data_IF_077869149870
#
_entry.id   IF_077869149870
#
_cell.length_a   1.000
_cell.length_b   1.000
_cell.length_c   1.000
_cell.angle_alpha   90.00
_cell.angle_beta   90.00
_cell.angle_gamma   90.00
#
_symmetry.space_group_name_H-M   'P 1'
#
loop_
_entity.id
_entity.type
_entity.pdbx_description
1 polymer ?
#
# COMPACT_ATOMS: atom_id res chain seq x y z
N UNK A 1 31.20 -2.39 12.79
CA UNK A 1 29.44 -2.70 13.38
C UNK A 1 28.36 -1.71 12.46
N UNK A 2 27.58 -1.59 11.86
CA UNK A 2 26.74 -0.72 11.13
C UNK A 2 26.39 0.46 11.73
N UNK A 3 26.92 2.11 11.77
CA UNK A 3 26.23 2.94 12.45
C UNK A 3 24.80 3.00 12.51
N UNK A 4 23.83 2.40 11.03
CA UNK A 4 22.62 2.80 10.78
C UNK A 4 21.87 1.90 10.75
N UNK A 5 21.13 1.20 11.43
CA UNK A 5 20.05 0.30 10.85
C UNK A 5 19.35 0.65 10.18
N UNK A 6 19.77 -0.61 9.02
CA UNK A 6 19.19 0.14 7.58
C UNK A 6 17.44 -0.48 7.67
N UNK A 7 16.68 -0.14 6.47
CA UNK A 7 15.18 -0.33 6.48
C UNK A 7 14.96 -1.60 6.75
N UNK A 8 15.82 -2.49 5.89
CA UNK A 8 15.65 -4.08 5.89
C UNK A 8 15.70 -4.69 7.14
N UNK A 9 17.07 -4.33 7.96
CA UNK A 9 17.84 -4.87 9.01
C UNK A 9 16.63 -4.18 10.01
N UNK A 10 16.00 -2.98 10.06
CA UNK A 10 14.57 -2.91 11.01
C UNK A 10 13.42 -3.50 10.97
N UNK A 11 12.90 -4.13 9.63
CA UNK A 11 11.83 -4.88 9.76
C UNK A 11 12.02 -6.05 9.42
N UNK A 12 13.49 -6.55 8.86
CA UNK A 12 13.79 -7.99 9.52
C UNK A 12 13.64 -8.45 10.83
N UNK A 13 14.27 -7.59 11.93
CA UNK A 13 14.13 -7.66 13.36
C UNK A 13 12.81 -7.72 13.50
N UNK A 14 12.04 -6.56 13.10
CA UNK A 14 10.65 -6.22 13.65
C UNK A 14 9.36 -7.53 13.29
N UNK A 15 9.41 -7.83 11.73
CA UNK A 15 8.58 -9.05 11.79
C UNK A 15 9.33 -10.47 11.99
N UNK A 16 10.17 -10.52 12.08
CA UNK A 16 11.12 -11.93 12.36
C UNK A 16 11.61 -12.15 11.39
N UNK A 17 12.12 -11.45 9.91
CA UNK A 17 11.61 -12.31 9.12
C UNK A 17 11.97 -11.40 8.33
N UNK A 18 12.23 -12.10 6.88
CA UNK A 18 12.44 -10.52 5.46
C UNK A 18 10.95 -10.26 5.09
N UNK A 19 10.77 -9.15 4.97
CA UNK A 19 9.57 -8.23 4.39
C UNK A 19 9.56 -8.10 2.98
N UNK A 20 8.84 -8.34 2.48
CA UNK A 20 8.29 -8.00 0.72
C UNK A 20 7.29 -7.16 0.82
N UNK A 21 7.59 -5.79 0.03
CA UNK A 21 6.74 -5.23 -0.36
C UNK A 21 6.20 -5.65 -1.49
N UNK A 22 4.85 -5.90 -1.71
CA UNK A 22 3.96 -6.42 -2.61
C UNK A 22 3.08 -5.03 -3.34
N UNK A 23 3.62 -4.48 -4.82
CA UNK A 23 2.76 -3.71 -5.12
C UNK A 23 1.38 -3.84 -5.64
N UNK A 24 0.61 -2.89 -5.11
CA UNK A 24 -0.97 -3.09 -5.39
C UNK A 24 -1.43 -2.10 -5.97
N UNK A 25 -2.51 -2.04 -6.87
CA UNK A 25 -3.21 -1.36 -7.51
C UNK A 25 -4.86 -1.00 -6.68
N UNK A 26 -5.05 -0.18 -6.25
CA UNK A 26 -6.34 -0.03 -5.40
C UNK A 26 -6.96 0.56 -6.00
N UNK A 27 -7.02 0.94 -7.45
CA UNK A 27 -8.20 1.39 -8.33
C UNK A 27 -8.46 2.89 -7.51
N UNK A 28 -7.98 3.45 -7.31
CA UNK A 28 -7.35 4.58 -6.74
C UNK A 28 -7.37 6.15 -7.93
N UNK A 29 -7.77 7.10 -7.52
CA UNK A 29 -7.26 8.27 -8.73
C UNK A 29 -6.78 9.24 -7.89
N UNK A 30 -6.86 10.64 -8.35
CA UNK A 30 -5.90 11.62 -7.87
C UNK A 30 -6.65 12.81 -7.94
N UNK A 31 -6.78 13.91 -6.69
CA UNK A 31 -7.85 14.73 -7.33
C UNK A 31 -7.15 15.79 -8.39
N UNK A 32 -5.65 15.65 -8.55
CA UNK A 32 -5.05 16.76 -9.65
C UNK A 32 -5.01 16.23 -10.62
N UNK A 33 -5.91 15.06 -11.31
CA UNK A 33 -6.33 14.29 -12.28
C UNK A 33 -7.55 14.32 -12.65
N UNK A 34 -8.65 13.78 -12.06
CA UNK A 34 -9.80 13.72 -12.04
C UNK A 34 -10.97 15.09 -12.39
N UNK A 35 -9.83 15.80 -11.88
CA UNK A 35 -10.66 17.57 -12.26
C UNK A 35 -11.30 18.28 -11.02
N UNK A 36 -11.26 17.59 -9.78
CA UNK A 36 -11.32 18.19 -8.34
C UNK A 36 -10.25 19.49 -7.71
N UNK A 37 -8.95 19.36 -8.23
CA UNK A 37 -7.90 20.72 -8.22
C UNK A 37 -7.19 20.57 -10.15
N UNK A 38 -7.48 19.40 -10.45
CA UNK A 38 -6.78 20.02 -11.59
C UNK A 38 -6.98 18.63 -12.53
N UNK A 39 -6.60 18.71 -14.05
CA UNK A 39 -6.73 17.26 -14.99
C UNK A 39 -5.76 17.55 -15.75
N UNK A 40 -4.29 17.84 -14.78
CA UNK A 40 -3.02 17.78 -15.50
C UNK A 40 -2.11 16.73 -15.28
N UNK A 41 -2.66 16.14 -13.83
CA UNK A 41 -1.29 15.41 -12.87
C UNK A 41 -0.36 16.26 -12.47
N UNK A 42 0.68 15.50 -11.61
CA UNK A 42 1.87 16.25 -11.26
C UNK A 42 3.18 15.94 -12.66
N UNK A 43 3.56 16.58 -12.97
CA UNK A 43 5.11 17.11 -13.58
C UNK A 43 5.53 15.74 -13.86
N UNK A 44 5.22 15.13 -12.85
CA UNK A 44 6.82 13.73 -12.78
C UNK A 44 6.20 12.44 -12.71
N UNK A 45 4.06 12.50 -13.11
CA UNK A 45 3.44 11.70 -12.79
C UNK A 45 3.22 11.20 -14.27
N UNK A 46 3.34 9.57 -14.92
CA UNK A 46 3.21 9.72 -16.25
C UNK A 46 1.58 9.23 -16.40
N UNK A 47 1.39 8.64 -17.75
CA UNK A 47 -0.58 9.16 -17.22
C UNK A 47 -1.04 8.06 -16.98
N UNK A 48 -0.18 7.18 -16.78
CA UNK A 48 -1.00 5.98 -15.54
C UNK A 48 -0.36 6.28 -13.66
N UNK A 49 0.03 7.27 -13.81
CA UNK A 49 0.29 7.55 -12.61
C UNK A 49 1.74 6.78 -11.59
N UNK A 50 2.51 7.15 -10.55
CA UNK A 50 4.12 6.50 -10.79
C UNK A 50 3.63 5.04 -10.37
N UNK A 51 2.96 4.86 -10.71
CA UNK A 51 2.85 3.03 -10.64
C UNK A 51 2.34 2.00 -12.30
N UNK A 52 2.95 2.50 -13.30
CA UNK A 52 2.80 2.33 -14.33
C UNK A 52 3.07 0.79 -14.50
N UNK A 53 4.17 -0.15 -14.27
CA UNK A 53 4.11 -1.35 -14.32
C UNK A 53 2.57 -2.15 -13.54
N UNK A 54 1.80 -1.49 -12.94
CA UNK A 54 0.43 -2.31 -11.98
C UNK A 54 -0.19 -2.69 -13.07
N UNK A 55 -0.91 -4.29 -12.84
CA UNK A 55 -2.23 -4.04 -13.97
C UNK A 55 -3.59 -4.13 -13.02
N UNK A 56 -3.74 -2.98 -13.13
CA UNK A 56 -5.30 -2.88 -12.18
C UNK A 56 -6.23 -3.49 -12.84
N UNK A 57 -6.48 -4.32 -13.67
CA UNK A 57 -7.38 -5.20 -14.19
C UNK A 57 -7.81 -6.54 -13.51
N UNK A 58 -7.05 -6.62 -12.52
CA UNK A 58 -6.91 -7.81 -11.89
C UNK A 58 -7.09 -7.54 -10.32
N UNK A 59 -8.08 -8.29 -9.38
CA UNK A 59 -8.68 -7.91 -8.02
C UNK A 59 -7.43 -7.88 -7.21
N UNK A 60 -7.42 -8.17 -6.13
CA UNK A 60 -6.50 -7.32 -5.53
C UNK A 60 -6.14 -8.81 -4.69
N UNK A 61 -6.19 -10.18 -4.81
CA UNK A 61 -5.70 -11.44 -4.72
C UNK A 61 -5.48 -11.75 -5.94
N UNK A 62 -6.01 -11.21 -6.60
CA UNK A 62 -5.00 -12.05 -7.79
C UNK A 62 -3.57 -10.99 -8.25
N UNK A 63 -3.68 -9.79 -7.95
CA UNK A 63 -2.27 -9.30 -7.53
C UNK A 63 -1.63 -9.76 -6.31
N UNK A 64 -2.06 -9.89 -5.35
CA UNK A 64 -0.89 -10.62 -4.22
C UNK A 64 -0.16 -11.83 -4.85
N UNK A 65 -1.46 -12.18 -5.17
CA UNK A 65 -0.53 -13.45 -5.40
C UNK A 65 0.79 -13.85 -6.56
N UNK A 66 -0.06 -13.26 -7.82
CA UNK A 66 1.32 -12.76 -9.23
C UNK A 66 2.44 -12.11 -8.12
N UNK A 67 2.46 -10.59 -7.69
CA UNK A 67 3.55 -10.33 -6.91
C UNK A 67 4.37 -11.50 -6.24
N UNK A 68 3.64 -12.21 -5.36
CA UNK A 68 4.48 -13.08 -4.16
C UNK A 68 5.24 -14.35 -5.34
N UNK A 69 4.57 -14.68 -6.59
CA UNK A 69 5.20 -15.31 -7.24
C UNK A 69 6.25 -14.69 -8.70
N UNK A 70 6.10 -13.79 -8.48
CA UNK A 70 7.40 -12.86 -9.34
C UNK A 70 8.24 -12.51 -8.49
N UNK A 71 8.11 -12.24 -6.79
CA UNK A 71 8.84 -11.67 -5.79
C UNK A 71 9.72 -13.30 -5.39
N UNK A 72 9.18 -14.10 -5.01
CA UNK A 72 9.78 -15.98 -4.92
C UNK A 72 11.03 -16.05 -5.13
N UNK A 73 11.20 -15.70 -6.45
CA UNK A 73 12.84 -16.01 -7.01
C UNK A 73 13.75 -15.36 -6.02
N UNK A 74 13.07 -14.18 -5.84
CA UNK A 74 14.52 -12.88 -5.75
C UNK A 74 14.35 -12.99 -3.97
N UNK A 75 13.70 -13.68 -3.30
CA UNK A 75 13.21 -13.57 -1.71
C UNK A 75 12.62 -14.72 -1.18
N UNK A 76 12.80 -15.18 0.07
CA UNK A 76 12.01 -16.49 0.12
C UNK A 76 11.38 -15.72 1.98
N UNK A 77 10.65 -14.65 1.14
CA UNK A 77 9.96 -14.18 2.31
C UNK A 77 8.35 -15.02 2.95
N UNK A 78 7.98 -14.56 3.96
CA UNK A 78 7.08 -15.17 4.29
C UNK A 78 5.90 -13.94 4.96
N UNK A 79 6.75 -12.98 5.29
CA UNK A 79 6.08 -11.09 5.63
C UNK A 79 5.76 -10.64 4.33
N UNK A 80 4.37 -10.00 4.03
CA UNK A 80 4.41 -9.50 2.89
C UNK A 80 3.83 -8.32 3.55
N UNK A 81 3.92 -6.91 2.80
CA UNK A 81 3.79 -5.44 3.21
C UNK A 81 2.92 -5.12 1.80
N UNK A 82 1.46 -4.94 1.64
CA UNK A 82 0.81 -4.32 0.89
C UNK A 82 0.86 -2.64 0.76
N UNK A 83 1.34 -2.68 -0.52
CA UNK A 83 2.08 -1.50 -1.03
C UNK A 83 1.59 -0.63 -1.66
N UNK A 84 0.29 0.34 -1.44
CA UNK A 84 -0.14 1.07 -2.25
C UNK A 84 0.18 2.36 -2.55
N UNK A 85 1.03 2.81 -3.96
CA UNK A 85 2.43 3.46 -4.23
C UNK A 85 1.05 4.55 -5.23
N UNK A 86 0.72 4.14 -6.00
CA UNK A 86 -0.21 4.62 -7.15
C UNK A 86 -1.06 5.48 -6.96
N UNK A 87 -1.15 7.08 -7.19
CA UNK A 87 -2.10 8.24 -6.82
C UNK A 87 -2.28 8.18 -5.37
N UNK A 88 -3.30 9.00 -5.14
CA UNK A 88 -3.65 9.39 -3.55
C UNK A 88 -5.01 8.55 -2.57
N UNK A 89 -3.71 6.93 -1.76
CA UNK A 89 -4.40 5.88 -1.64
C UNK A 89 -5.58 6.17 -0.53
N UNK A 90 -6.09 7.83 -0.19
CA UNK A 90 -6.96 8.51 0.52
C UNK A 90 -8.00 8.41 0.26
N UNK A 91 -7.95 8.31 -0.64
CA UNK A 91 -8.95 9.92 -2.26
C UNK A 91 -9.70 8.79 -2.29
N UNK A 92 -11.13 9.33 -2.52
CA UNK A 92 -12.23 8.28 -3.33
C UNK A 92 -13.50 8.47 -2.23
N UNK A 93 -14.09 7.61 -2.42
CA UNK A 93 -15.36 6.78 -1.45
C UNK A 93 -14.95 6.17 -0.02
N UNK A 94 -15.72 6.95 1.28
CA UNK A 94 -14.87 6.40 2.53
C UNK A 94 -15.16 4.66 2.28
N UNK A 95 -16.04 4.37 2.17
CA UNK A 95 -16.60 2.96 2.25
C UNK A 95 -16.01 1.42 1.70
N UNK A 96 -15.18 2.38 0.49
CA UNK A 96 -14.66 1.69 -0.25
C UNK A 96 -13.28 1.49 0.25
N UNK A 97 -12.81 2.65 0.88
CA UNK A 97 -11.57 2.79 1.35
C UNK A 97 -11.17 2.10 2.29
N UNK A 98 -11.92 1.98 2.86
CA UNK A 98 -12.62 1.04 4.57
C UNK A 98 -12.38 -0.10 4.32
N UNK A 99 -12.82 -0.68 3.32
CA UNK A 99 -13.58 -2.56 2.72
C UNK A 99 -12.72 -2.79 2.28
N UNK A 100 -11.66 -2.07 1.92
CA UNK A 100 -10.12 -2.36 1.16
C UNK A 100 -9.22 -2.79 2.07
N UNK A 101 -8.75 -1.44 2.91
CA UNK A 101 -7.60 -2.15 3.77
C UNK A 101 -8.31 -3.04 5.07
N UNK A 102 -9.73 -2.78 5.24
CA UNK A 102 -9.70 -3.68 6.33
C UNK A 102 -9.68 -5.15 5.77
N UNK A 103 -10.37 -5.38 4.38
CA UNK A 103 -10.00 -6.82 3.43
C UNK A 103 -8.32 -6.97 4.00
N UNK A 104 -7.58 -6.41 3.44
CA UNK A 104 -6.16 -6.19 3.50
C UNK A 104 -5.65 -6.60 4.56
N UNK A 105 -6.17 -6.01 5.87
CA UNK A 105 -5.01 -6.17 7.56
C UNK A 105 -5.98 -7.42 8.18
N UNK A 106 -6.85 -8.21 7.32
CA UNK A 106 -7.25 -9.34 7.50
C UNK A 106 -7.11 -10.76 7.46
N UNK A 107 -6.15 -10.56 6.43
CA UNK A 107 -5.14 -11.51 5.80
C UNK A 107 -3.75 -11.87 6.26
N UNK A 108 -3.83 -13.17 6.56
CA UNK A 108 -2.68 -13.97 7.36
C UNK A 108 -1.26 -13.34 6.50
N UNK A 109 -1.12 -13.47 5.88
CA UNK A 109 -0.21 -13.25 5.01
C UNK A 109 0.50 -11.86 4.75
N UNK A 110 -0.36 -10.83 5.02
CA UNK A 110 -0.23 -9.09 4.89
C UNK A 110 0.13 -8.80 6.33
N UNK A 111 1.51 -8.11 6.66
CA UNK A 111 1.95 -8.31 8.37
C UNK A 111 2.18 -6.59 8.11
N UNK A 112 1.70 -5.93 7.00
CA UNK A 112 1.42 -4.09 6.91
C UNK A 112 0.72 -3.51 6.24
N UNK A 113 0.46 -2.51 6.06
CA UNK A 113 0.05 -1.65 5.08
C UNK A 113 0.64 -0.59 5.25
N UNK A 114 0.77 -0.45 3.70
CA UNK A 114 2.23 1.47 2.99
C UNK A 114 1.49 1.74 2.24
N UNK A 115 1.02 3.20 2.57
CA UNK A 115 0.26 3.93 1.96
C UNK A 115 1.01 5.37 0.72
N UNK A 116 0.58 5.48 -0.20
CA UNK A 116 0.59 6.93 -0.73
C UNK A 116 -0.35 7.74 -1.02
N UNK A 117 -0.14 8.89 -0.10
CA UNK A 117 -1.63 9.80 -0.14
C UNK A 117 -0.72 11.67 -0.12
N UNK A 118 -2.00 12.16 -0.65
CA UNK A 118 -1.88 13.77 -0.34
C UNK A 118 -2.40 14.37 1.19
N UNK A 119 -1.40 15.10 1.74
CA UNK A 119 -1.49 15.59 3.26
C UNK A 119 -3.00 16.09 3.24
N UNK A 120 -4.01 16.63 2.12
CA UNK A 120 -4.78 17.02 1.51
C UNK A 120 -5.77 16.24 1.66
N UNK A 121 -5.80 14.71 1.79
CA UNK A 121 -6.76 13.95 1.81
C UNK A 121 -6.97 12.97 2.74
N UNK A 122 -6.47 13.55 3.93
CA UNK A 122 -6.49 12.60 5.60
C UNK A 122 -7.11 13.43 6.17
N UNK A 123 -8.76 13.25 6.81
CA UNK A 123 -8.98 13.44 7.17
C UNK A 123 -9.56 12.64 8.49
N UNK A 124 -10.56 13.03 9.48
CA UNK A 124 -10.32 12.31 10.34
C UNK A 124 -10.79 11.13 10.66
N UNK A 125 -11.44 10.88 9.56
CA UNK A 125 -12.35 9.13 9.40
C UNK A 125 -11.25 8.44 8.71
N UNK A 126 -10.44 8.72 7.98
CA UNK A 126 -9.25 7.95 7.44
C UNK A 126 -8.04 7.72 8.44
N UNK A 127 -7.92 8.75 9.58
CA UNK A 127 -6.77 8.93 10.72
C UNK A 127 -7.49 7.77 11.48
N UNK A 128 -8.65 7.62 11.93
CA UNK A 128 -9.58 6.85 12.89
C UNK A 128 -9.30 5.64 12.29
N UNK A 129 -9.55 5.18 10.67
CA UNK A 129 -9.53 3.61 10.31
C UNK A 129 -8.20 3.39 10.12
N UNK A 130 -7.09 3.98 9.85
CA UNK A 130 -5.64 3.69 9.99
C UNK A 130 -5.44 3.73 11.73
N UNK A 131 -5.84 4.03 12.50
CA UNK A 131 -5.58 3.89 13.81
C UNK A 131 -5.83 2.51 14.49
N UNK A 132 -7.38 2.38 13.79
CA UNK A 132 -7.88 1.15 14.07
C UNK A 132 -7.42 -0.43 13.59
N UNK A 133 -7.08 0.22 12.50
CA UNK A 133 -5.82 -1.38 11.50
C UNK A 133 -4.74 -1.04 11.98
N UNK A 134 -3.59 -0.32 12.55
CA UNK A 134 -2.77 -0.55 13.17
C UNK A 134 -2.79 -0.93 14.36
N UNK A 135 -4.10 -0.97 15.34
CA UNK A 135 -3.75 -1.10 16.91
C UNK A 135 -4.26 -2.70 16.45
N UNK A 136 -4.79 -3.26 15.37
CA UNK A 136 -5.27 -4.43 15.46
C UNK A 136 -3.96 -5.86 14.99
N UNK A 137 -2.98 -5.06 14.91
CA UNK A 137 -1.64 -5.99 13.93
C UNK A 137 -0.55 -5.43 15.14
N UNK A 138 -1.10 -4.78 16.47
CA UNK A 138 -0.26 -4.39 17.54
C UNK A 138 -0.31 -5.36 18.47
N UNK A 139 -1.23 -6.58 18.62
CA UNK A 139 -1.35 -7.23 19.38
C UNK A 139 -1.14 -8.94 19.63
N UNK A 140 -0.17 -9.27 18.59
CA UNK A 140 0.42 -10.62 18.19
C UNK A 140 2.14 -10.33 18.21
#
# INVERSE_FOLDING_TARGET
MRRFLSFNDFFREYFKGKAVKLSLDGGFTCPNRDGKISNKACLFCSDAGSGDFLNGNLTIDEQIEKQKLFLKSKWKAKNYIAYFQNFTNTYGDFSYIKNLYTYISSRDDIVGISIATRLDCIDENIIELLKQISQKNSSG
#
